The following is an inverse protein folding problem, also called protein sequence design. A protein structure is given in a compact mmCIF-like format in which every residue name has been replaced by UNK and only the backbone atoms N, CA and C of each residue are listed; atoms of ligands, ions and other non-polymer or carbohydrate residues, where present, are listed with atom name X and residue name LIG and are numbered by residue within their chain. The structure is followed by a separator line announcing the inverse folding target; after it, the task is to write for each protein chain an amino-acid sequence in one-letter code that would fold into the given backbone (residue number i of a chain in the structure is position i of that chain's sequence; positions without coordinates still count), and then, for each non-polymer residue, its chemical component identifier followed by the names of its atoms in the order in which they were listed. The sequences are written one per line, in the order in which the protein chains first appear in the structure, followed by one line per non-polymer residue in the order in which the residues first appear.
data_IF_302364541268
#
_entry.id   IF_302364541268
#
_cell.length_a   1.000
_cell.length_b   1.000
_cell.length_c   1.000
_cell.angle_alpha   90.00
_cell.angle_beta   90.00
_cell.angle_gamma   90.00
#
_symmetry.space_group_name_H-M   'P 1'
#
loop_
_entity.id
_entity.type
_entity.pdbx_description
1 polymer ?
#
# COMPACT_ATOMS: atom_id res chain seq x y z
N UNK A 1 9.85 -7.55 -8.71
CA UNK A 1 10.27 -6.34 -8.47
C UNK A 1 9.42 -5.77 -7.65
N UNK A 2 8.96 -5.95 -6.78
CA UNK A 2 8.43 -5.73 -5.16
C UNK A 2 8.73 -6.22 -4.35
N UNK A 3 9.69 -7.70 -4.29
CA UNK A 3 10.55 -8.03 -3.18
C UNK A 3 12.16 -7.08 -2.84
N UNK A 4 11.89 -5.92 -3.52
CA UNK A 4 13.29 -5.60 -3.49
C UNK A 4 13.80 -4.13 -2.91
N UNK A 5 12.56 -4.00 -2.32
CA UNK A 5 12.75 -2.52 -1.05
C UNK A 5 12.21 -3.17 0.04
N UNK A 6 12.87 -3.53 1.68
CA UNK A 6 12.72 -3.94 2.59
C UNK A 6 12.25 -2.52 3.04
N UNK A 7 11.20 -2.51 4.21
CA UNK A 7 10.32 -1.46 4.40
C UNK A 7 9.59 -0.72 3.70
N UNK A 8 9.35 -1.08 2.06
CA UNK A 8 8.15 -0.92 1.47
C UNK A 8 7.20 -1.66 0.63
N UNK A 9 6.34 -1.15 0.91
CA UNK A 9 4.91 -1.76 0.12
C UNK A 9 3.90 -1.56 -1.34
N UNK A 10 4.76 -2.27 -2.26
CA UNK A 10 3.98 -1.64 -3.34
C UNK A 10 2.77 -1.90 -4.00
N UNK A 11 2.06 -1.66 -4.36
CA UNK A 11 0.58 -1.66 -4.72
C UNK A 11 0.61 -1.09 -6.14
N UNK A 12 0.24 -2.85 -6.83
CA UNK A 12 -0.05 -2.57 -8.56
C UNK A 12 -1.55 -2.58 -8.71
N UNK A 13 -1.66 -1.88 -9.78
CA UNK A 13 -3.05 -1.75 -10.77
C UNK A 13 -3.24 -3.07 -10.94
N UNK A 14 -4.38 -3.77 -10.92
CA UNK A 14 -4.75 -5.36 -11.26
C UNK A 14 -5.29 -5.09 -12.65
N UNK A 15 -5.49 -3.98 -13.30
CA UNK A 15 -6.03 -3.83 -14.86
C UNK A 15 -4.30 -3.28 -15.69
N UNK A 16 -3.47 -3.11 -15.22
CA UNK A 16 -2.17 -3.13 -15.56
C UNK A 16 -1.22 -3.64 -15.08
N UNK A 17 -1.02 -5.05 -15.00
CA UNK A 17 -0.18 -5.93 -13.56
C UNK A 17 1.20 -5.41 -14.23
N UNK A 18 1.89 -5.40 -14.97
CA UNK A 18 3.09 -4.89 -15.76
C UNK A 18 3.25 -3.34 -15.69
N UNK A 19 2.79 -2.70 -15.45
CA UNK A 19 2.94 -1.32 -14.95
C UNK A 19 3.55 -1.21 -13.72
N UNK A 20 3.73 0.42 -13.68
CA UNK A 20 4.72 0.54 -12.40
C UNK A 20 4.18 0.68 -10.99
N UNK A 21 4.19 0.03 -10.14
CA UNK A 21 3.64 0.18 -8.76
C UNK A 21 3.58 1.36 -8.04
N UNK A 22 2.16 1.78 -7.27
CA UNK A 22 2.47 2.79 -6.45
C UNK A 22 2.95 2.21 -5.06
N UNK A 23 4.25 2.91 -4.38
CA UNK A 23 4.97 2.34 -3.50
C UNK A 23 4.61 3.42 -2.17
N UNK A 24 4.31 2.55 -1.22
CA UNK A 24 4.25 2.92 0.50
C UNK A 24 5.33 2.63 0.96
N UNK A 25 5.26 3.80 1.97
CA UNK A 25 5.97 3.06 3.41
C UNK A 25 5.77 1.93 4.25
N UNK A 26 6.24 1.32 4.70
CA UNK A 26 5.20 0.22 5.99
C UNK A 26 5.13 0.84 6.73
N UNK A 27 4.89 1.86 7.35
CA UNK A 27 4.75 2.45 8.69
C UNK A 27 3.23 2.87 7.99
N UNK A 28 3.63 3.93 7.06
CA UNK A 28 2.25 4.55 6.54
C UNK A 28 1.39 3.42 5.94
N UNK A 29 1.76 2.18 5.66
CA UNK A 29 0.74 1.28 5.43
C UNK A 29 -0.30 0.84 6.05
N UNK A 30 0.68 0.69 7.41
CA UNK A 30 0.29 0.20 8.73
C UNK A 30 -1.10 1.02 9.26
N UNK A 31 -0.11 2.43 9.30
CA UNK A 31 -1.02 3.09 10.15
C UNK A 31 -2.74 3.74 8.72
N UNK A 32 -2.53 3.68 7.52
CA UNK A 32 -3.59 3.19 6.80
C UNK A 32 -4.59 2.54 7.28
N UNK A 33 -4.03 1.26 7.25
CA UNK A 33 -4.84 0.08 7.65
C UNK A 33 -5.58 0.12 8.84
N UNK A 34 -4.81 0.00 10.14
CA UNK A 34 -5.44 0.81 11.46
C UNK A 34 -6.57 1.80 10.93
N UNK A 35 -6.40 2.68 10.37
CA UNK A 35 -7.46 3.62 10.57
C UNK A 35 -8.62 3.00 9.82
N UNK A 36 -7.96 2.40 8.73
CA UNK A 36 -9.60 1.66 8.07
C UNK A 36 -10.58 0.68 8.67
N UNK A 37 -9.58 0.35 9.91
CA UNK A 37 -9.93 -0.79 10.99
C UNK A 37 -11.26 -0.18 11.77
N UNK A 38 -10.35 0.52 12.55
CA UNK A 38 -10.87 2.21 13.40
C UNK A 38 -12.28 2.75 12.74
N UNK A 39 -12.68 2.85 11.17
CA UNK A 39 -13.81 3.11 11.19
C UNK A 39 -13.56 4.79 10.47
N UNK A 40 -12.37 5.46 10.90
CA UNK A 40 -11.51 6.46 11.15
C UNK A 40 -11.70 7.69 9.07
N UNK A 41 -11.98 6.97 8.57
CA UNK A 41 -12.56 7.53 7.10
C UNK A 41 -13.93 7.09 6.35
N UNK A 42 -15.14 6.50 7.99
CA UNK A 42 -16.52 6.53 7.52
C UNK A 42 -16.28 8.25 6.69
N UNK A 43 -17.50 7.80 5.97
CA UNK A 43 -18.24 8.77 4.97
C UNK A 43 -19.86 9.16 5.44
#
# INVERSE_FOLDING_TARGET
MADAFPGAVPVRDSKNPHGPACVFSQAGWSSFVAALKDGQFGI
#
